data_IF_335535956160
#
_entry.id   IF_335535956160
#
_cell.length_a   1.000
_cell.length_b   1.000
_cell.length_c   1.000
_cell.angle_alpha   90.00
_cell.angle_beta   90.00
_cell.angle_gamma   90.00
#
_symmetry.space_group_name_H-M   'P 1'
#
loop_
_entity.id
_entity.type
_entity.pdbx_description
1 polymer ?
#
# COMPACT_ATOMS: atom_id res chain seq x y z
N UNK A 1 -6.46 67.32 -6.83
CA UNK A 1 -5.85 66.64 -6.37
C UNK A 1 -4.72 65.51 -6.84
N UNK A 2 -3.50 66.25 -6.93
CA UNK A 2 -2.82 66.70 -5.69
C UNK A 2 -1.81 65.94 -4.98
N UNK A 3 -0.36 65.52 -6.09
CA UNK A 3 0.62 64.76 -4.58
C UNK A 3 0.83 63.33 -3.69
N UNK A 4 1.34 62.52 -4.05
CA UNK A 4 3.26 63.02 -3.91
C UNK A 4 3.67 61.99 -4.09
N UNK A 5 4.99 62.06 -4.70
CA UNK A 5 6.35 61.18 -4.57
C UNK A 5 7.06 61.34 -3.50
N UNK A 6 7.28 59.64 -3.65
CA UNK A 6 8.45 59.55 -2.65
C UNK A 6 9.37 58.55 -3.17
N UNK A 7 10.79 58.76 -4.27
CA UNK A 7 11.81 58.26 -4.38
C UNK A 7 13.12 58.31 -3.19
N UNK A 8 13.55 57.36 -2.40
CA UNK A 8 14.60 57.34 -1.86
C UNK A 8 15.85 56.62 -2.68
N UNK A 9 16.88 56.55 -3.23
CA UNK A 9 17.99 56.38 -3.23
C UNK A 9 18.92 56.69 -2.20
N UNK A 10 19.68 55.35 -1.86
CA UNK A 10 20.80 55.43 -0.92
C UNK A 10 21.55 54.14 -0.84
N UNK A 11 22.68 53.92 -1.79
CA UNK A 11 23.88 53.95 -1.42
C UNK A 11 24.45 53.11 -1.04
N UNK A 12 25.48 52.15 -1.32
CA UNK A 12 26.55 51.13 -1.25
C UNK A 12 27.41 51.67 -0.51
N UNK A 13 27.89 50.42 0.74
CA UNK A 13 29.26 50.71 1.39
C UNK A 13 29.59 49.34 1.43
N UNK A 14 30.87 49.09 0.59
CA UNK A 14 31.84 47.70 0.76
C UNK A 14 33.06 48.10 1.86
N UNK A 15 32.65 47.28 2.94
CA UNK A 15 33.55 47.21 3.76
C UNK A 15 34.38 45.44 3.52
N UNK A 16 35.18 45.89 3.33
CA UNK A 16 36.50 45.02 2.97
C UNK A 16 36.82 44.69 4.52
N UNK A 17 36.85 43.50 4.81
CA UNK A 17 37.35 42.94 5.80
C UNK A 17 38.30 41.86 6.15
N UNK A 18 39.59 41.57 5.79
CA UNK A 18 40.72 40.52 5.77
C UNK A 18 40.26 39.91 7.46
N UNK A 19 39.72 38.60 7.49
CA UNK A 19 40.28 37.90 8.64
C UNK A 19 40.98 36.66 8.34
N UNK A 20 42.17 37.11 9.32
CA UNK A 20 43.23 35.87 9.41
C UNK A 20 42.68 34.57 9.20
N UNK A 21 43.05 33.57 8.85
CA UNK A 21 42.41 32.00 9.05
C UNK A 21 43.52 31.13 10.13
N UNK A 22 43.00 31.44 10.78
CA UNK A 22 43.41 30.24 12.41
C UNK A 22 42.85 28.62 10.99
N UNK A 23 44.03 27.86 11.29
CA UNK A 23 43.54 26.47 10.74
C UNK A 23 43.28 25.58 12.09
N UNK A 24 41.83 25.53 12.55
CA UNK A 24 41.46 23.94 12.89
C UNK A 24 41.36 22.77 12.05
N UNK A 25 42.41 21.74 12.70
CA UNK A 25 42.47 20.76 12.10
C UNK A 25 41.07 20.67 11.90
N UNK A 26 40.23 20.44 10.76
CA UNK A 26 39.37 19.23 10.66
C UNK A 26 39.58 17.83 10.86
N UNK A 27 39.63 16.94 11.82
CA UNK A 27 39.23 15.85 11.79
C UNK A 27 38.15 15.23 10.83
N UNK A 28 38.64 14.29 10.28
CA UNK A 28 38.08 13.40 9.31
C UNK A 28 36.62 12.80 10.24
N UNK A 29 35.29 13.69 10.14
CA UNK A 29 34.12 12.68 10.63
C UNK A 29 33.94 11.99 10.08
N UNK A 30 34.58 10.72 10.44
CA UNK A 30 34.00 9.40 10.08
C UNK A 30 32.39 9.33 10.02
N UNK A 31 32.04 8.76 9.03
CA UNK A 31 31.10 8.57 8.74
C UNK A 31 30.08 8.01 9.26
N UNK A 32 29.55 8.11 10.72
CA UNK A 32 28.54 7.33 11.15
C UNK A 32 27.84 6.58 9.94
N UNK A 33 28.20 5.92 9.37
CA UNK A 33 27.21 4.99 8.56
C UNK A 33 26.40 4.48 9.58
N UNK A 34 24.93 5.26 8.93
CA UNK A 34 23.26 4.86 9.86
C UNK A 34 23.50 3.12 9.17
N UNK A 35 23.55 2.55 10.10
CA UNK A 35 23.10 0.88 9.61
C UNK A 35 21.90 1.54 9.00
N UNK A 36 21.19 1.35 7.81
CA UNK A 36 19.93 0.98 7.50
C UNK A 36 19.30 -0.08 8.05
N UNK A 37 18.59 -0.17 8.92
CA UNK A 37 17.49 -1.33 9.48
C UNK A 37 16.51 -0.98 8.71
N UNK A 38 16.79 -0.59 7.89
CA UNK A 38 15.05 -0.51 6.78
C UNK A 38 14.95 -1.90 6.18
N UNK A 39 13.47 -2.70 6.28
CA UNK A 39 13.19 -3.91 5.94
C UNK A 39 13.71 -3.66 4.42
N UNK A 40 14.21 -5.02 4.32
CA UNK A 40 15.12 -5.06 2.60
C UNK A 40 13.24 -5.46 2.10
N UNK A 41 12.86 -4.73 1.27
CA UNK A 41 11.49 -4.14 0.15
C UNK A 41 11.97 -5.06 -1.31
N UNK A 42 11.96 -6.56 -1.99
CA UNK A 42 11.62 -6.53 -3.03
C UNK A 42 10.46 -6.69 -3.95
N UNK A 43 10.41 -6.35 -5.29
CA UNK A 43 9.11 -5.86 -5.78
C UNK A 43 8.83 -6.29 -7.04
N UNK A 44 8.03 -7.17 -7.27
CA UNK A 44 7.87 -7.75 -9.12
C UNK A 44 6.53 -7.52 -9.74
N UNK A 45 6.32 -6.93 -10.35
CA UNK A 45 5.22 -6.87 -11.41
C UNK A 45 4.41 -7.96 -12.10
N UNK A 46 3.32 -8.17 -11.91
CA UNK A 46 2.26 -9.26 -13.00
C UNK A 46 1.14 -8.37 -13.65
N UNK A 47 1.61 -7.97 -14.83
CA UNK A 47 0.25 -6.76 -15.27
C UNK A 47 -0.18 -6.19 -14.52
N UNK A 48 -1.10 -5.79 -13.81
CA UNK A 48 -1.50 -4.93 -12.81
C UNK A 48 -1.44 -5.34 -10.89
N UNK A 49 -0.63 -6.19 -10.92
CA UNK A 49 -0.10 -7.12 -9.68
C UNK A 49 1.10 -7.37 -9.67
N UNK A 50 1.57 -6.55 -8.17
CA UNK A 50 2.82 -6.79 -7.70
C UNK A 50 2.99 -7.86 -6.76
N UNK A 51 3.75 -8.47 -6.55
CA UNK A 51 4.48 -8.94 -5.60
C UNK A 51 5.07 -8.42 -4.91
N UNK A 52 5.25 -8.21 -3.17
CA UNK A 52 6.09 -6.99 -2.19
C UNK A 52 6.36 -8.38 -1.47
N UNK A 53 7.68 -8.70 -1.23
CA UNK A 53 8.19 -9.16 -0.31
C UNK A 53 9.34 -8.32 0.92
N UNK A 54 9.25 -8.20 2.14
CA UNK A 54 9.42 -7.45 3.21
C UNK A 54 10.27 -8.65 3.99
N UNK A 55 11.74 -8.19 4.42
CA UNK A 55 12.06 -9.05 5.45
C UNK A 55 11.57 -8.21 6.84
N UNK A 56 10.88 -9.15 7.96
CA UNK A 56 10.42 -8.36 9.14
C UNK A 56 11.48 -9.23 10.04
N UNK A 57 11.58 -8.28 11.52
CA UNK A 57 12.43 -8.70 12.38
C UNK A 57 10.81 -9.76 13.22
N UNK A 58 11.23 -11.22 13.32
CA UNK A 58 9.98 -12.00 13.74
C UNK A 58 10.35 -11.57 16.06
N UNK A 59 9.09 -10.98 16.29
CA UNK A 59 9.32 -10.88 17.82
C UNK A 59 8.86 -12.26 18.39
N UNK A 60 9.82 -12.22 19.15
CA UNK A 60 9.60 -13.29 20.33
C UNK A 60 10.69 -14.36 20.68
N UNK A 61 11.99 -14.19 19.92
CA UNK A 61 13.14 -14.87 20.55
C UNK A 61 14.39 -14.47 20.80
N UNK A 62 15.14 -14.73 21.27
CA UNK A 62 16.55 -13.78 21.67
C UNK A 62 17.60 -14.17 20.36
N UNK A 63 17.25 -14.78 19.45
CA UNK A 63 17.66 -15.11 17.81
C UNK A 63 16.27 -15.00 17.26
N UNK A 64 16.20 -13.58 16.72
CA UNK A 64 14.96 -13.55 15.95
C UNK A 64 15.63 -13.37 14.29
N UNK A 65 15.18 -14.39 14.32
CA UNK A 65 15.59 -15.23 12.43
C UNK A 65 14.45 -13.77 11.73
N UNK A 66 15.09 -13.52 10.73
CA UNK A 66 14.13 -12.33 9.86
C UNK A 66 13.40 -13.43 9.34
N UNK A 67 12.35 -13.12 9.65
CA UNK A 67 10.66 -13.64 8.71
C UNK A 67 10.87 -12.66 7.38
N UNK A 68 10.48 -13.14 6.40
CA UNK A 68 10.32 -12.85 5.29
C UNK A 68 8.53 -12.95 4.72
N UNK A 69 7.88 -11.73 4.41
CA UNK A 69 6.91 -11.55 4.27
C UNK A 69 6.27 -11.07 3.12
N UNK A 70 5.34 -11.69 2.25
CA UNK A 70 5.15 -12.13 1.05
C UNK A 70 3.89 -11.72 0.83
N UNK A 71 3.56 -10.85 -0.26
CA UNK A 71 1.75 -10.75 -0.92
C UNK A 71 2.02 -10.06 -2.18
N UNK A 72 0.71 -10.50 -2.52
CA UNK A 72 0.66 -9.74 -4.13
C UNK A 72 -0.49 -8.96 -3.80
N UNK A 73 -0.53 -7.71 -4.53
CA UNK A 73 -1.49 -6.37 -4.19
C UNK A 73 -1.21 -5.58 -5.74
N UNK A 74 -2.85 -5.07 -5.67
CA UNK A 74 -3.37 -4.80 -6.55
C UNK A 74 -3.68 -3.21 -5.91
N UNK A 75 -3.50 -1.85 -6.71
CA UNK A 75 -3.52 -0.76 -6.23
C UNK A 75 -4.83 -0.04 -6.98
N UNK A 76 -5.87 0.19 -6.61
CA UNK A 76 -6.62 0.92 -7.15
C UNK A 76 -6.79 2.26 -7.43
N UNK A 77 -6.93 3.15 -8.37
CA UNK A 77 -6.72 5.05 -8.71
C UNK A 77 -7.88 4.89 -9.37
N UNK A 78 -7.97 6.55 -8.93
CA UNK A 78 -9.05 7.48 -9.54
C UNK A 78 -8.48 8.56 -10.33
N UNK A 79 -8.97 8.72 -11.36
CA UNK A 79 -8.13 9.48 -12.42
C UNK A 79 -7.43 11.06 -11.74
N UNK A 80 -6.35 11.26 -11.86
CA UNK A 80 -5.39 12.68 -10.74
C UNK A 80 -5.57 12.36 -9.64
N UNK A 81 -6.23 11.06 -9.23
CA UNK A 81 -5.18 10.99 -7.70
C UNK A 81 -3.92 10.48 -7.67
N UNK A 82 -3.30 10.85 -6.50
CA UNK A 82 -1.85 10.13 -6.55
C UNK A 82 -1.50 8.96 -6.12
N UNK A 83 -2.39 9.15 -4.80
CA UNK A 83 -2.61 7.85 -3.88
C UNK A 83 -4.21 6.89 -4.17
N UNK A 84 -3.61 5.76 -4.20
CA UNK A 84 -4.39 4.78 -4.52
C UNK A 84 -6.24 5.03 -3.80
N UNK A 85 -7.05 4.68 -3.86
CA UNK A 85 -8.48 5.23 -3.15
C UNK A 85 -8.49 3.53 -2.69
N UNK A 86 -8.12 2.55 -3.22
CA UNK A 86 -7.90 1.31 -2.69
C UNK A 86 -6.93 0.40 -2.89
N UNK A 87 -6.81 -0.73 -1.89
CA UNK A 87 -6.14 -1.82 -2.47
C UNK A 87 -6.67 -3.53 -1.75
N UNK A 88 -5.99 -3.93 -2.54
CA UNK A 88 -6.60 -5.67 -2.36
C UNK A 88 -4.97 -6.45 -2.51
N UNK A 89 -4.92 -6.88 -0.94
CA UNK A 89 -3.54 -7.43 -1.21
C UNK A 89 -4.04 -9.12 -0.70
N UNK A 90 -3.41 -9.88 -1.10
CA UNK A 90 -3.30 -11.46 -0.88
C UNK A 90 -1.81 -11.97 -0.47
N UNK A 91 -1.57 -12.27 1.12
CA UNK A 91 -0.77 -12.82 1.50
C UNK A 91 -0.80 -13.82 1.95
N UNK A 92 0.22 -14.47 2.86
CA UNK A 92 -0.05 -15.43 3.57
C UNK A 92 0.15 -15.24 5.29
N UNK A 93 -0.17 -16.12 6.40
CA UNK A 93 -0.38 -15.66 7.72
C UNK A 93 1.28 -15.66 8.10
N UNK A 94 1.82 -14.84 8.75
CA UNK A 94 3.39 -14.45 9.40
C UNK A 94 3.04 -15.51 10.67
N UNK A 95 1.96 -16.20 11.39
CA UNK A 95 2.38 -16.66 12.44
C UNK A 95 2.14 -18.04 12.24
N UNK A 96 1.45 -18.88 11.07
CA UNK A 96 1.08 -19.90 11.28
C UNK A 96 1.70 -20.82 9.82
N UNK A 97 2.05 -19.59 8.53
CA UNK A 97 2.12 -19.90 7.13
C UNK A 97 0.81 -21.13 6.86
N UNK A 98 -0.17 -21.12 6.98
CA UNK A 98 -0.93 -21.84 7.42
C UNK A 98 -2.39 -21.50 5.86
N UNK A 99 -2.29 -20.66 5.48
CA UNK A 99 -3.53 -20.24 4.55
C UNK A 99 -3.05 -18.75 4.09
N UNK A 100 -3.64 -18.42 2.89
CA UNK A 100 -3.82 -17.60 2.36
C UNK A 100 -4.91 -16.57 2.93
N UNK A 101 -4.69 -15.09 2.51
CA UNK A 101 -5.20 -13.89 3.73
C UNK A 101 -5.31 -12.82 2.79
N UNK A 102 -6.82 -12.52 2.76
CA UNK A 102 -7.06 -11.29 1.90
C UNK A 102 -7.41 -10.22 2.75
N UNK A 103 -6.84 -9.04 2.37
CA UNK A 103 -6.65 -8.08 3.01
C UNK A 103 -7.68 -7.01 2.11
N UNK A 104 -8.66 -6.03 2.20
CA UNK A 104 -8.69 -4.88 1.33
C UNK A 104 -8.35 -3.81 2.59
N UNK A 105 -7.85 -2.91 2.01
CA UNK A 105 -7.70 -1.71 2.55
C UNK A 105 -8.63 -0.55 1.71
N UNK A 106 -9.52 -0.21 2.50
CA UNK A 106 -10.71 1.31 2.13
C UNK A 106 -10.80 2.05 2.72
N UNK A 107 -11.26 3.40 2.33
CA UNK A 107 -10.96 4.82 2.65
C UNK A 107 -12.22 4.33 4.27
N UNK A 108 -12.19 5.61 5.36
CA UNK A 108 -12.34 5.50 6.92
C UNK A 108 -14.26 5.68 6.28
N UNK A 109 -14.46 6.02 5.59
CA UNK A 109 -15.94 6.12 5.21
C UNK A 109 -16.79 5.09 4.72
N UNK A 110 -16.86 4.22 5.93
CA UNK A 110 -17.45 2.88 5.86
C UNK A 110 -18.60 2.51 6.67
N UNK A 111 -19.94 1.59 6.57
CA UNK A 111 -21.05 1.20 6.85
C UNK A 111 -20.00 0.29 8.18
N UNK A 112 -21.00 0.19 9.53
CA UNK A 112 -20.78 -0.48 10.47
C UNK A 112 -22.33 -1.01 11.00
N UNK A 113 -22.55 -2.25 11.12
CA UNK A 113 -22.32 -3.29 10.62
C UNK A 113 -21.80 -3.43 9.24
N UNK A 114 -20.77 -4.38 9.01
CA UNK A 114 -20.99 -4.73 7.29
C UNK A 114 -19.87 -5.46 7.11
N UNK A 115 -19.55 -5.57 5.79
CA UNK A 115 -18.52 -6.21 5.17
C UNK A 115 -18.12 -5.99 3.87
N UNK A 116 -16.91 -6.34 3.25
CA UNK A 116 -16.44 -6.03 2.16
C UNK A 116 -16.94 -7.24 1.06
N UNK A 117 -17.31 -6.99 -0.32
CA UNK A 117 -17.12 -7.70 -1.17
C UNK A 117 -16.54 -7.89 -2.49
N UNK A 118 -15.30 -8.78 -2.56
CA UNK A 118 -14.85 -8.70 -3.60
C UNK A 118 -15.26 -10.04 -4.51
N UNK A 119 -15.24 -9.84 -6.05
CA UNK A 119 -16.16 -10.25 -7.02
C UNK A 119 -15.11 -10.34 -7.88
N UNK A 120 -14.89 -11.65 -8.51
CA UNK A 120 -13.69 -12.29 -9.73
C UNK A 120 -14.75 -11.30 -11.35
N UNK A 121 -16.11 -10.87 -11.44
CA UNK A 121 -16.40 -10.23 -12.27
C UNK A 121 -17.94 -8.91 -11.79
N UNK A 122 -17.61 -7.60 -12.03
CA UNK A 122 -18.86 -7.13 -11.53
C UNK A 122 -20.11 -7.29 -11.78
N UNK A 123 -20.78 -7.76 -12.97
CA UNK A 123 -21.61 -8.57 -13.34
C UNK A 123 -22.29 -9.65 -12.12
N UNK A 124 -21.36 -10.36 -11.27
CA UNK A 124 -21.85 -11.31 -10.29
C UNK A 124 -22.49 -10.35 -9.29
N UNK A 125 -23.67 -10.69 -8.64
CA UNK A 125 -24.28 -9.89 -7.60
C UNK A 125 -24.52 -11.02 -6.42
N UNK A 126 -25.04 -10.54 -5.38
CA UNK A 126 -25.69 -11.59 -4.32
C UNK A 126 -24.09 -11.84 -3.61
N UNK A 127 -25.01 -12.98 -2.80
CA UNK A 127 -23.66 -13.62 -1.66
C UNK A 127 -23.30 -15.41 -2.33
N UNK A 128 -23.53 -15.35 -3.67
CA UNK A 128 -22.96 -16.34 -4.38
C UNK A 128 -21.44 -16.59 -4.49
N UNK A 129 -21.63 -18.02 -5.33
CA UNK A 129 -20.63 -18.68 -5.73
C UNK A 129 -19.35 -16.83 -6.69
N UNK A 130 -18.45 -16.98 -6.33
CA UNK A 130 -17.52 -16.02 -7.15
C UNK A 130 -17.50 -14.56 -6.68
N UNK A 131 -18.23 -14.85 -5.11
CA UNK A 131 -17.83 -13.23 -4.33
C UNK A 131 -16.95 -14.17 -2.77
N UNK A 132 -16.25 -13.16 -2.34
CA UNK A 132 -15.82 -13.21 -1.41
C UNK A 132 -16.30 -11.68 -0.03
N UNK A 133 -16.55 -12.43 0.89
CA UNK A 133 -16.73 -11.67 2.48
C UNK A 133 -15.68 -11.29 3.16
N UNK A 134 -15.07 -10.14 3.07
CA UNK A 134 -13.84 -9.71 3.73
C UNK A 134 -14.36 -8.84 5.47
N UNK A 135 -14.22 -9.52 6.19
CA UNK A 135 -14.69 -8.85 7.51
C UNK A 135 -13.58 -7.65 7.68
N UNK A 136 -15.11 -6.17 8.02
CA UNK A 136 -13.79 -5.22 9.20
C UNK A 136 -13.30 -5.20 10.05
N UNK A 137 -12.09 -5.47 10.47
CA UNK A 137 -11.23 -5.94 11.29
C UNK A 137 -10.39 -4.17 12.45
N UNK A 138 -10.41 -3.07 11.82
CA UNK A 138 -9.44 -2.07 12.43
C UNK A 138 -9.70 -0.74 11.42
N UNK A 139 -9.74 0.58 11.71
CA UNK A 139 -9.49 1.56 11.09
C UNK A 139 -8.23 2.12 11.85
N UNK A 140 -7.21 2.82 10.95
CA UNK A 140 -5.59 3.21 11.42
C UNK A 140 -5.63 4.54 10.10
N UNK A 141 -4.77 5.61 10.35
CA UNK A 141 -4.67 6.63 9.51
C UNK A 141 -5.47 6.73 8.46
N UNK A 142 -6.67 6.98 8.75
CA UNK A 142 -8.06 7.33 7.86
C UNK A 142 -8.21 6.28 6.55
N UNK A 143 -7.26 4.99 6.81
CA UNK A 143 -7.60 3.90 5.73
C UNK A 143 -8.73 2.76 7.02
N UNK A 144 -9.49 1.97 6.49
CA UNK A 144 -10.09 0.93 7.00
C UNK A 144 -9.76 -0.41 6.73
N UNK A 145 -9.59 -1.35 6.86
CA UNK A 145 -9.04 -3.13 6.96
C UNK A 145 -10.33 -3.75 6.97
N UNK A 146 -10.29 -4.55 6.20
CA UNK A 146 -11.10 -5.95 5.96
C UNK A 146 -9.79 -6.77 5.75
N UNK A 147 -10.20 -8.04 6.10
CA UNK A 147 -9.45 -9.47 6.11
C UNK A 147 -10.05 -10.80 6.34
N UNK A 148 -9.99 -11.43 5.20
CA UNK A 148 -10.84 -13.09 5.72
C UNK A 148 -9.47 -13.99 5.55
N UNK A 149 -9.47 -15.34 6.27
CA UNK A 149 -9.04 -16.37 5.29
C UNK A 149 -9.30 -17.14 3.77
N UNK A 150 -8.51 -17.52 3.21
CA UNK A 150 -9.30 -17.60 1.68
C UNK A 150 -9.07 -19.18 1.90
N UNK A 151 -9.98 -19.77 1.23
CA UNK A 151 -10.49 -21.42 0.86
C UNK A 151 -9.66 -21.30 -0.46
N UNK A 152 -9.10 -22.49 -0.80
CA UNK A 152 -8.83 -23.13 -2.08
C UNK A 152 -10.15 -22.97 -3.32
N UNK A 153 -10.81 -22.64 -2.65
CA UNK A 153 -12.03 -22.59 -3.72
C UNK A 153 -12.45 -21.38 -3.57
N UNK A 154 -12.19 -20.14 -2.72
CA UNK A 154 -12.79 -18.86 -2.62
C UNK A 154 -11.34 -17.98 -3.69
N UNK A 155 -10.03 -18.89 -3.57
CA UNK A 155 -8.84 -18.44 -4.80
C UNK A 155 -9.32 -18.70 -6.10
N UNK A 156 -10.11 -20.06 -6.25
CA UNK A 156 -10.48 -19.93 -7.48
C UNK A 156 -10.89 -19.60 -7.94
N UNK A 157 -12.09 -19.45 -7.28
CA UNK A 157 -13.50 -18.48 -8.10
C UNK A 157 -12.99 -16.69 -8.29
N UNK A 158 -11.57 -16.19 -7.66
CA UNK A 158 -11.38 -14.99 -7.92
C UNK A 158 -10.54 -15.32 -9.73
N UNK A 159 -10.30 -16.28 -9.82
CA UNK A 159 -10.03 -16.39 -11.75
C UNK A 159 -11.00 -16.07 -12.61
N UNK A 160 -11.13 -14.85 -12.86
CA UNK A 160 -11.87 -14.50 -14.14
C UNK A 160 -11.89 -15.70 -15.40
N UNK A 161 -13.19 -15.99 -15.40
CA UNK A 161 -13.35 -17.08 -16.48
C UNK A 161 -13.15 -16.43 -17.80
N UNK A 162 -13.85 -15.01 -17.67
CA UNK A 162 -13.75 -13.78 -19.37
C UNK A 162 -12.22 -12.71 -18.35
N UNK A 163 -11.02 -12.87 -19.26
CA UNK A 163 -9.50 -12.34 -19.12
C UNK A 163 -10.64 -10.45 -19.22
N UNK A 164 -11.26 -10.21 -19.74
CA UNK A 164 -11.77 -8.91 -20.29
C UNK A 164 -12.79 -8.82 -19.13
N UNK A 165 -13.17 -9.49 -18.14
CA UNK A 165 -14.02 -8.82 -17.11
C UNK A 165 -13.51 -7.76 -16.63
N UNK A 166 -13.88 -6.94 -16.03
CA UNK A 166 -13.13 -6.49 -14.47
C UNK A 166 -14.01 -7.11 -13.21
N UNK A 167 -13.32 -7.39 -12.30
CA UNK A 167 -13.94 -7.37 -10.66
C UNK A 167 -14.68 -6.38 -10.36
N UNK A 168 -14.55 -6.55 -8.82
CA UNK A 168 -14.77 -4.78 -7.79
C UNK A 168 -14.52 -5.68 -6.37
N UNK A 169 -14.62 -4.80 -5.60
CA UNK A 169 -14.67 -4.76 -4.34
C UNK A 169 -15.68 -3.54 -4.13
N UNK A 170 -17.05 -4.16 -3.77
CA UNK A 170 -17.90 -3.35 -3.21
C UNK A 170 -17.46 -3.28 -1.56
N UNK A 171 -18.33 -2.43 -1.01
CA UNK A 171 -18.95 -2.35 0.16
C UNK A 171 -20.31 -0.89 0.47
N UNK A 172 -20.62 -0.96 1.06
CA UNK A 172 -21.11 0.23 1.74
C UNK A 172 -20.78 1.20 3.02
N UNK A 173 -20.97 2.47 2.66
CA UNK A 173 -20.59 3.49 3.34
C UNK A 173 -21.36 4.11 4.23
N UNK A 174 -21.06 4.93 5.25
CA UNK A 174 -21.72 5.26 6.53
C UNK A 174 -23.10 6.03 6.42
N UNK A 175 -23.33 6.67 4.57
CA UNK A 175 -24.54 6.65 4.39
C UNK A 175 -25.42 5.75 3.51
N UNK A 176 -24.84 4.86 3.83
CA UNK A 176 -25.59 3.71 3.49
C UNK A 176 -25.73 3.68 2.14
N UNK A 177 -24.61 4.28 1.10
CA UNK A 177 -24.49 4.02 -0.83
C UNK A 177 -23.72 2.96 -0.46
N UNK A 178 -24.07 2.06 -1.51
CA UNK A 178 -22.94 1.02 -1.84
C UNK A 178 -22.09 1.65 -2.88
N UNK A 179 -20.79 1.44 -2.63
CA UNK A 179 -19.58 1.88 -3.54
C UNK A 179 -18.94 0.21 -4.37
N UNK A 180 -18.88 0.33 -5.68
CA UNK A 180 -18.18 -0.46 -6.17
C UNK A 180 -16.96 0.25 -7.09
N UNK A 181 -15.68 -0.66 -6.44
CA UNK A 181 -14.28 0.12 -7.25
C UNK A 181 -14.11 -1.12 -8.41
N UNK A 182 -13.43 -1.27 -9.20
CA UNK A 182 -12.77 -1.93 -10.41
C UNK A 182 -11.93 -2.36 -9.94
N UNK A 183 -11.37 -3.88 -10.32
CA UNK A 183 -10.40 -4.56 -9.66
C UNK A 183 -10.08 -5.40 -11.01
N UNK A 184 -8.59 -5.00 -11.61
CA UNK A 184 -7.78 -5.16 -12.61
C UNK A 184 -7.59 -6.53 -12.29
N UNK A 185 -7.89 -7.51 -13.04
CA UNK A 185 -7.41 -8.71 -12.49
C UNK A 185 -6.02 -9.87 -13.31
N UNK A 186 -5.70 -8.87 -14.66
CA UNK A 186 -4.59 -8.75 -15.61
C UNK A 186 -3.61 -9.22 -14.38
N UNK A 187 -3.16 -10.47 -14.87
CA UNK A 187 -1.70 -10.76 -13.86
C UNK A 187 -1.53 -11.42 -12.49
N UNK A 188 -3.37 -11.44 -12.50
CA UNK A 188 -3.62 -12.13 -11.00
C UNK A 188 -2.81 -13.53 -10.63
N UNK A 189 -3.00 -14.41 -11.60
CA UNK A 189 -2.81 -15.80 -11.92
C UNK A 189 -1.66 -16.03 -11.83
N UNK A 190 -0.43 -15.12 -12.50
CA UNK A 190 0.52 -15.37 -12.61
C UNK A 190 1.29 -14.22 -11.15
N UNK A 191 0.89 -13.63 -10.78
CA UNK A 191 1.28 -12.59 -9.59
C UNK A 191 1.33 -13.78 -8.37
N UNK A 192 0.21 -14.94 -7.99
CA UNK A 192 -0.20 -15.73 -6.93
C UNK A 192 0.21 -16.91 -7.87
N UNK A 193 1.00 -17.38 -8.69
CA UNK A 193 1.89 -18.55 -8.63
C UNK A 193 3.47 -18.38 -8.33
N UNK A 194 4.01 -16.86 -8.90
CA UNK A 194 4.99 -16.48 -7.88
C UNK A 194 4.34 -16.40 -6.27
N UNK A 195 3.98 -15.96 -6.06
CA UNK A 195 3.58 -15.54 -4.24
C UNK A 195 3.59 -17.22 -3.68
N UNK A 196 2.77 -18.31 -4.16
CA UNK A 196 3.09 -19.62 -4.04
C UNK A 196 4.33 -20.43 -3.95
N UNK A 197 4.89 -19.77 -4.96
CA UNK A 197 6.34 -20.03 -5.01
C UNK A 197 7.65 -19.73 -3.94
N UNK A 198 7.15 -18.33 -3.72
CA UNK A 198 8.23 -17.92 -2.11
C UNK A 198 8.21 -18.69 -0.97
N UNK A 199 7.02 -19.87 -0.66
CA UNK A 199 7.36 -20.87 0.19
C UNK A 199 7.99 -21.67 0.20
N UNK A 200 8.32 -22.22 -1.54
CA UNK A 200 9.16 -23.35 -1.09
C UNK A 200 10.57 -23.11 -1.27
#
# INVERSE_FOLDING_TARGET
MMLNNMRYFLASLLVSGSIAAAALAQQPTQGLASEANSPEVTTASYGDWVLRCARLPLAGTDEAAPGEACEVIVSMFVQGQAEPVAQLAIGYKLEEAAGLVATAVLPSNIGIPGSVQVVSNASVDGDGAGVIALQWTRCMGGRCFATTPLTEEEIAGLRPDDRNAEGAVRFETAAGQVVSIPVPWKGFESALAALKATKT
#
